data_IF_063922457437
#
_entry.id   IF_063922457437
#
_cell.length_a   1.000
_cell.length_b   1.000
_cell.length_c   1.000
_cell.angle_alpha   90.00
_cell.angle_beta   90.00
_cell.angle_gamma   90.00
#
_symmetry.space_group_name_H-M   'P 1'
#
loop_
_entity.id
_entity.type
_entity.pdbx_description
1 polymer ?
#
# COMPACT_ATOMS: atom_id res chain seq x y z
N UNK A 1 -36.77 -8.88 0.97
CA UNK A 1 -35.77 -8.99 0.86
C UNK A 1 -34.69 -7.86 1.17
N UNK A 2 -33.65 -8.09 2.30
CA UNK A 2 -33.30 -7.18 2.81
C UNK A 2 -31.94 -7.19 1.80
N UNK A 3 -31.87 -5.78 1.30
CA UNK A 3 -30.95 -5.23 0.94
C UNK A 3 -29.55 -5.45 1.47
N UNK A 4 -28.10 -5.90 1.19
CA UNK A 4 -27.22 -6.28 1.89
C UNK A 4 -26.33 -4.96 1.50
N UNK A 5 -25.82 -4.56 2.72
CA UNK A 5 -24.96 -2.94 2.77
C UNK A 5 -23.70 -3.49 1.87
N UNK A 6 -23.05 -2.72 1.39
CA UNK A 6 -22.13 -2.84 1.00
C UNK A 6 -20.52 -3.53 1.95
N UNK A 7 -20.71 -3.05 2.85
CA UNK A 7 -19.65 -3.45 4.00
C UNK A 7 -19.98 -5.24 4.38
N UNK A 8 -21.09 -5.67 4.17
CA UNK A 8 -21.43 -7.19 4.63
C UNK A 8 -20.90 -8.11 2.81
N UNK A 9 -21.20 -7.18 1.97
CA UNK A 9 -20.34 -7.79 0.65
C UNK A 9 -18.86 -7.88 0.71
N UNK A 10 -18.30 -6.55 1.19
CA UNK A 10 -17.06 -7.01 1.74
C UNK A 10 -16.40 -7.58 2.39
N UNK A 11 -16.90 -7.80 3.28
CA UNK A 11 -16.59 -8.49 4.49
C UNK A 11 -16.34 -10.37 3.91
N UNK A 12 -17.70 -10.78 3.20
CA UNK A 12 -17.78 -11.84 2.73
C UNK A 12 -16.59 -12.36 1.48
N UNK A 13 -16.11 -10.95 0.62
CA UNK A 13 -15.21 -10.71 -0.23
C UNK A 13 -13.65 -10.55 0.23
N UNK A 14 -13.44 -9.88 1.28
CA UNK A 14 -12.27 -9.50 1.67
C UNK A 14 -10.97 -10.20 1.71
N UNK A 15 -10.85 -11.74 1.42
CA UNK A 15 -10.00 -12.41 1.25
C UNK A 15 -9.46 -12.70 0.07
N UNK A 16 -10.64 -12.23 -0.99
CA UNK A 16 -10.52 -12.04 -2.55
C UNK A 16 -10.37 -10.64 -2.49
N UNK A 17 -10.80 -9.58 -2.38
CA UNK A 17 -9.99 -8.29 -2.62
C UNK A 17 -8.78 -7.82 -2.29
N UNK A 18 -8.18 -8.64 -0.66
CA UNK A 18 -6.93 -7.87 -0.07
C UNK A 18 -5.89 -8.87 -0.90
N UNK A 19 -5.80 -10.42 -1.64
CA UNK A 19 -5.37 -11.14 -2.22
C UNK A 19 -4.88 -10.32 -3.48
N UNK A 20 -6.12 -9.64 -3.98
CA UNK A 20 -5.86 -8.71 -5.00
C UNK A 20 -5.28 -7.52 -5.35
N UNK A 21 -5.40 -7.29 -4.06
CA UNK A 21 -5.22 -5.64 -3.84
C UNK A 21 -3.63 -5.78 -3.39
N UNK A 22 -2.93 -6.77 -2.77
CA UNK A 22 -1.76 -6.93 -2.09
C UNK A 22 -0.69 -7.65 -3.41
N UNK A 23 -1.01 -7.90 -4.15
CA UNK A 23 -0.60 -8.33 -5.52
C UNK A 23 -0.43 -7.26 -6.31
N UNK A 24 -1.19 -5.95 -6.28
CA UNK A 24 -1.23 -4.84 -7.24
C UNK A 24 -0.10 -4.29 -6.36
N UNK A 25 0.27 -4.25 -4.70
CA UNK A 25 0.81 -3.60 -4.33
C UNK A 25 2.58 -4.16 -4.41
N UNK A 26 2.52 -5.35 -4.62
CA UNK A 26 3.88 -6.31 -4.76
C UNK A 26 4.74 -5.38 -6.15
N UNK A 27 5.45 -5.20 -6.00
CA UNK A 27 6.79 -4.80 -6.52
C UNK A 27 6.85 -5.78 -7.75
N UNK A 28 6.36 -5.74 -9.33
CA UNK A 28 6.67 -6.64 -10.46
C UNK A 28 8.01 -6.21 -10.31
N UNK A 29 9.38 -7.07 -9.81
CA UNK A 29 10.93 -6.97 -9.88
C UNK A 29 11.18 -6.97 -11.25
N UNK A 30 12.07 -5.62 -11.72
CA UNK A 30 12.85 -6.27 -12.85
C UNK A 30 14.29 -6.58 -12.54
N UNK A 31 14.16 -6.84 -11.22
CA UNK A 31 15.64 -7.52 -10.69
C UNK A 31 15.16 -8.67 -9.73
N UNK A 32 15.05 -10.22 -10.54
CA UNK A 32 14.68 -11.12 -9.45
C UNK A 32 15.96 -11.57 -8.83
N UNK A 33 17.57 -11.08 -8.28
CA UNK A 33 18.54 -11.39 -8.64
C UNK A 33 18.71 -11.15 -6.78
N UNK A 34 17.76 -10.15 -5.90
CA UNK A 34 17.74 -9.95 -4.60
C UNK A 34 16.89 -10.91 -3.36
N UNK A 35 15.93 -11.22 -4.08
CA UNK A 35 15.18 -12.60 -3.17
C UNK A 35 14.46 -13.72 -3.97
N UNK A 36 14.75 -14.93 -4.33
CA UNK A 36 14.07 -15.67 -5.08
C UNK A 36 14.97 -17.01 -4.63
N UNK A 37 14.51 -17.21 -3.15
CA UNK A 37 14.15 -18.68 -2.53
C UNK A 37 12.63 -18.76 -2.76
N UNK A 38 12.29 -19.53 -3.32
CA UNK A 38 11.53 -20.04 -3.75
C UNK A 38 10.87 -21.21 -2.92
N UNK A 39 11.89 -21.15 -1.84
CA UNK A 39 11.59 -22.55 -0.79
C UNK A 39 11.29 -22.52 0.18
N UNK A 40 11.46 -21.02 0.97
CA UNK A 40 10.63 -20.53 2.43
C UNK A 40 9.54 -19.75 2.35
N UNK A 41 8.94 -20.44 2.81
CA UNK A 41 7.55 -19.60 2.83
C UNK A 41 7.54 -18.75 4.44
N UNK A 42 8.36 -17.72 4.90
CA UNK A 42 8.20 -17.15 5.98
C UNK A 42 8.47 -15.74 5.85
N UNK A 43 8.47 -14.95 7.07
CA UNK A 43 8.43 -13.62 7.21
C UNK A 43 10.25 -13.27 7.43
N UNK A 44 11.04 -14.63 7.23
CA UNK A 44 12.45 -14.51 7.43
C UNK A 44 12.69 -14.56 5.74
N UNK A 45 12.00 -14.83 4.62
CA UNK A 45 12.54 -15.06 3.11
C UNK A 45 12.18 -13.85 2.13
N UNK A 46 10.65 -13.37 2.82
CA UNK A 46 10.51 -12.45 2.21
C UNK A 46 9.71 -10.84 3.18
N UNK A 47 11.14 -10.31 4.13
CA UNK A 47 10.33 -9.65 5.49
C UNK A 47 9.09 -8.13 4.74
N UNK A 48 9.53 -7.99 3.25
CA UNK A 48 9.16 -6.80 2.38
C UNK A 48 7.73 -7.16 2.25
N UNK A 49 7.71 -8.40 1.81
CA UNK A 49 6.37 -8.74 1.56
C UNK A 49 5.56 -9.33 2.38
N UNK A 50 5.87 -9.67 3.51
CA UNK A 50 5.32 -9.65 4.54
C UNK A 50 5.16 -8.38 5.30
N UNK A 51 5.63 -7.31 5.70
CA UNK A 51 5.31 -6.33 5.67
C UNK A 51 3.93 -5.57 5.32
N UNK A 52 4.13 -5.59 3.81
CA UNK A 52 3.42 -4.99 2.62
C UNK A 52 2.40 -5.86 2.93
N UNK A 53 2.11 -7.13 3.37
CA UNK A 53 0.52 -7.80 3.30
C UNK A 53 0.21 -7.63 4.85
N UNK A 54 0.72 -7.31 5.74
CA UNK A 54 0.54 -6.86 7.30
C UNK A 54 0.04 -5.88 7.02
N UNK A 55 0.46 -4.36 6.56
CA UNK A 55 -0.17 -3.02 6.39
C UNK A 55 -0.92 -2.90 5.45
N UNK A 56 -1.44 -3.70 4.35
CA UNK A 56 -2.41 -3.59 3.66
C UNK A 56 -3.55 -3.86 4.06
N UNK A 57 -3.18 -4.66 4.88
CA UNK A 57 -4.31 -5.83 5.80
C UNK A 57 -4.96 -4.49 7.08
N UNK A 58 -3.72 -3.88 7.64
CA UNK A 58 -4.08 -2.27 8.65
C UNK A 58 -5.51 -1.84 7.71
N UNK A 59 -4.49 -0.62 6.43
CA UNK A 59 -5.05 -0.13 5.45
C UNK A 59 -6.76 -0.22 5.16
N UNK A 60 -7.10 -1.64 5.31
CA UNK A 60 -7.99 -2.17 4.92
C UNK A 60 -8.96 -2.21 5.69
N UNK A 61 -8.77 -3.02 7.30
CA UNK A 61 -9.20 -2.28 8.38
C UNK A 61 -9.78 -0.82 8.79
N UNK A 62 -8.73 0.29 8.59
CA UNK A 62 -8.73 1.40 8.25
C UNK A 62 -10.14 1.31 7.36
N UNK A 63 -10.24 1.45 6.17
CA UNK A 63 -11.01 1.51 5.47
C UNK A 63 -12.55 1.04 5.59
N UNK A 64 -12.24 0.05 5.79
CA UNK A 64 -14.14 -0.71 6.18
C UNK A 64 -14.92 -0.02 7.58
N UNK A 65 -13.81 -0.13 8.73
CA UNK A 65 -14.37 0.28 9.91
C UNK A 65 -13.69 2.07 10.12
N UNK A 66 -14.83 2.47 9.79
CA UNK A 66 -14.49 4.13 10.44
C UNK A 66 -15.16 4.30 11.14
N UNK A 67 -15.98 3.78 11.60
CA UNK A 67 -16.13 4.05 13.69
C UNK A 67 -15.18 4.15 14.19
N UNK A 68 -14.02 2.73 13.80
CA UNK A 68 -13.18 2.67 15.32
C UNK A 68 -12.10 3.29 14.66
N UNK A 69 -11.05 3.45 15.75
CA UNK A 69 -9.82 4.45 15.61
C UNK A 69 -8.67 3.85 15.34
N UNK A 70 -8.83 3.05 13.82
CA UNK A 70 -7.63 2.64 12.94
C UNK A 70 -6.51 3.80 12.71
N UNK A 71 -5.11 3.10 13.07
CA UNK A 71 -3.67 3.94 12.37
C UNK A 71 -3.82 3.96 11.33
N UNK A 72 -3.93 4.95 10.40
CA UNK A 72 -3.62 4.79 8.72
C UNK A 72 -2.03 5.36 8.53
N UNK A 73 -1.91 5.89 9.84
CA UNK A 73 0.02 6.87 9.39
C UNK A 73 1.10 5.90 9.53
N UNK A 74 1.27 5.19 10.82
CA UNK A 74 1.97 3.66 10.61
C UNK A 74 1.93 2.75 9.43
N UNK A 75 1.15 2.33 9.12
CA UNK A 75 0.81 1.91 7.79
C UNK A 75 1.02 1.96 6.87
N UNK A 76 0.99 3.30 6.08
CA UNK A 76 1.42 3.58 5.28
C UNK A 76 3.35 4.31 5.15
N UNK A 77 3.92 4.74 6.50
CA UNK A 77 5.12 4.68 6.50
C UNK A 77 5.60 3.61 6.42
N UNK A 78 5.29 2.46 6.92
CA UNK A 78 5.92 0.88 6.84
C UNK A 78 6.30 0.88 5.34
N UNK A 79 5.00 0.97 4.34
CA UNK A 79 4.96 0.49 3.06
C UNK A 79 5.73 1.64 1.90
N UNK A 80 5.96 2.90 2.40
CA UNK A 80 6.44 4.23 1.95
C UNK A 80 7.83 3.85 1.60
N UNK A 81 8.19 3.80 3.37
CA UNK A 81 9.84 3.14 3.40
C UNK A 81 10.19 1.92 2.41
N UNK A 82 9.47 1.11 2.56
CA UNK A 82 10.18 -0.22 1.81
C UNK A 82 9.91 0.64 0.00
N UNK A 83 9.00 1.00 -0.12
CA UNK A 83 8.89 2.16 -1.78
C UNK A 83 9.70 2.55 -1.76
N UNK A 84 10.27 3.61 -0.95
CA UNK A 84 11.34 4.61 -1.06
C UNK A 84 12.83 4.23 -1.34
N UNK A 85 13.05 3.25 -0.42
CA UNK A 85 14.35 2.47 -0.52
C UNK A 85 14.68 2.37 -1.62
N UNK A 86 13.43 1.49 -2.67
CA UNK A 86 13.39 0.52 -3.87
C UNK A 86 13.96 1.82 -4.52
N UNK A 87 13.80 3.29 -4.32
CA UNK A 87 13.79 3.63 -5.65
C UNK A 87 12.60 4.03 -6.58
N UNK A 88 11.23 3.69 -6.26
CA UNK A 88 10.26 3.56 -7.75
C UNK A 88 9.70 4.97 -7.90
N UNK A 89 9.21 5.45 -8.93
CA UNK A 89 8.34 6.08 -9.03
C UNK A 89 7.27 6.49 -8.43
N UNK A 90 6.76 8.16 -8.05
CA UNK A 90 5.62 7.91 -6.67
C UNK A 90 4.37 7.10 -7.28
N UNK A 91 4.09 7.48 -8.80
CA UNK A 91 3.66 6.42 -9.53
C UNK A 91 3.17 4.69 -9.64
N UNK A 92 4.89 4.34 -9.43
CA UNK A 92 4.91 2.98 -9.43
C UNK A 92 4.79 2.39 -7.98
N UNK A 93 5.11 3.84 -6.64
CA UNK A 93 5.41 3.45 -5.53
C UNK A 93 3.28 3.49 -5.25
N UNK A 94 2.99 4.49 -5.13
CA UNK A 94 1.56 4.39 -4.73
C UNK A 94 0.35 3.77 -5.87
N UNK A 95 0.16 3.90 -6.76
CA UNK A 95 -0.85 3.47 -7.60
C UNK A 95 -1.74 2.54 -7.28
N UNK A 96 -1.00 1.36 -6.71
CA UNK A 96 -2.07 0.14 -5.96
C UNK A 96 -2.71 0.67 -4.83
N UNK A 97 -3.20 2.04 -4.50
CA UNK A 97 -3.68 2.60 -3.50
C UNK A 97 -4.99 2.79 -4.48
N UNK A 98 -4.97 3.57 -5.55
CA UNK A 98 -5.90 3.88 -6.17
C UNK A 98 -6.85 2.64 -7.20
N UNK A 99 -5.63 1.80 -7.10
CA UNK A 99 -5.61 0.48 -8.00
C UNK A 99 -7.08 -0.35 -7.53
N UNK A 100 -7.70 0.16 -5.72
CA UNK A 100 -8.60 -0.57 -4.93
C UNK A 100 -9.76 0.01 -5.47
N UNK A 101 -10.00 1.08 -6.25
CA UNK A 101 -11.27 1.40 -6.75
C UNK A 101 -11.85 0.70 -7.87
N UNK A 102 -10.80 0.22 -8.36
CA UNK A 102 -11.15 -0.70 -9.65
C UNK A 102 -11.22 -2.48 -9.39
N UNK A 103 -10.76 -2.34 -8.18
CA UNK A 103 -10.70 -3.67 -7.34
C UNK A 103 -12.43 -3.65 -6.83
N UNK A 104 -13.08 -2.90 -6.18
CA UNK A 104 -14.07 -3.20 -5.33
C UNK A 104 -15.27 -2.79 -6.75
N UNK A 105 -15.37 -2.19 -7.48
CA UNK A 105 -15.97 -1.69 -8.52
C UNK A 105 -16.40 -3.47 -9.24
N UNK A 106 -15.21 -3.86 -9.80
CA UNK A 106 -15.57 -5.30 -10.14
C UNK A 106 -15.62 -6.35 -9.19
N UNK A 107 -15.58 -6.45 -8.11
CA UNK A 107 -16.22 -7.33 -7.23
C UNK A 107 -17.60 -7.19 -6.84
N UNK A 108 -18.06 -6.00 -6.94
CA UNK A 108 -19.36 -5.47 -6.88
C UNK A 108 -19.92 -6.03 -8.25
N UNK A 109 -19.64 -5.60 -9.32
CA UNK A 109 -20.32 -5.85 -10.78
C UNK A 109 -21.50 -6.54 -10.92
N UNK A 110 -21.60 -7.49 -9.98
CA UNK A 110 -21.94 -8.77 -10.38
C UNK A 110 -23.53 -9.41 -8.75
N UNK A 111 -23.02 -8.18 -7.93
CA UNK A 111 -23.88 -8.36 -6.78
C UNK A 111 -25.26 -7.38 -6.79
N UNK A 112 -26.24 -8.32 -6.38
CA UNK A 112 -27.21 -7.24 -6.18
C UNK A 112 -27.72 -6.06 -4.88
N UNK A 113 -27.92 -4.93 -5.19
CA UNK A 113 -27.75 -4.20 -4.15
C UNK A 113 -27.67 -2.82 -4.75
N UNK A 114 -28.15 -1.30 -3.70
CA UNK A 114 -27.88 -0.22 -4.15
C UNK A 114 -26.94 0.54 -3.14
N UNK A 115 -25.32 0.01 -3.92
CA UNK A 115 -24.61 0.67 -2.39
C UNK A 115 -23.94 1.99 -3.12
N UNK A 116 -24.12 2.54 -4.32
CA UNK A 116 -23.87 3.26 -5.01
C UNK A 116 -23.62 4.76 -4.48
N UNK A 117 -24.10 5.30 -3.82
CA UNK A 117 -23.24 5.99 -2.24
C UNK A 117 -22.55 5.88 -1.31
N UNK A 118 -22.56 5.00 -1.21
CA UNK A 118 -21.67 4.02 0.02
C UNK A 118 -20.42 3.55 -0.42
N UNK A 119 -20.54 3.34 -1.87
CA UNK A 119 -19.21 3.04 -2.56
C UNK A 119 -18.74 3.96 -3.12
N UNK A 120 -19.12 5.26 -3.17
CA UNK A 120 -18.74 6.96 -3.77
C UNK A 120 -18.15 7.03 -2.42
N UNK A 121 -18.53 6.74 -1.16
CA UNK A 121 -18.16 7.10 0.53
C UNK A 121 -16.63 6.64 0.76
N UNK A 122 -16.51 5.15 0.39
CA UNK A 122 -15.18 4.14 0.15
C UNK A 122 -14.44 4.36 -0.98
N UNK A 123 -14.34 5.34 -2.08
CA UNK A 123 -13.40 5.77 -3.19
C UNK A 123 -13.08 7.33 -2.17
N UNK A 124 -13.70 7.87 -1.90
CA UNK A 124 -13.48 9.36 -1.19
C UNK A 124 -12.12 8.95 -0.17
N UNK A 125 -12.84 7.66 0.51
CA UNK A 125 -11.60 7.52 1.60
C UNK A 125 -10.40 7.04 0.86
N UNK A 126 -10.75 5.83 -0.15
CA UNK A 126 -9.14 5.86 -0.70
C UNK A 126 -8.53 6.74 -1.43
N UNK A 127 -9.32 7.99 -1.86
CA UNK A 127 -8.49 9.25 -2.73
C UNK A 127 -7.98 9.80 -1.24
N UNK A 128 -7.91 10.10 -0.19
CA UNK A 128 -7.75 10.50 1.18
C UNK A 128 -6.54 10.06 1.42
N UNK A 129 -6.21 8.68 1.30
CA UNK A 129 -5.16 7.46 1.91
C UNK A 129 -4.07 7.86 0.70
N UNK A 130 -4.29 7.87 -0.50
CA UNK A 130 -3.22 8.52 -1.45
C UNK A 130 -2.71 9.57 -1.31
N UNK A 131 -3.59 10.02 -1.10
CA UNK A 131 -2.94 11.81 -1.02
C UNK A 131 -1.98 11.76 0.45
N UNK A 132 -2.64 11.10 1.48
CA UNK A 132 -1.80 10.65 2.64
C UNK A 132 -0.48 9.90 2.32
N UNK A 133 -0.31 8.99 1.72
CA UNK A 133 0.10 8.49 1.21
C UNK A 133 1.54 9.02 0.39
N UNK A 134 1.15 9.86 -0.41
CA UNK A 134 2.07 10.74 -0.83
C UNK A 134 2.90 11.48 -0.67
N UNK A 135 2.29 12.43 0.10
CA UNK A 135 2.87 13.61 1.76
C UNK A 135 4.15 12.71 2.21
N UNK A 136 3.45 11.31 2.74
CA UNK A 136 4.85 10.44 2.98
C UNK A 136 5.70 10.17 2.58
N UNK A 137 5.23 9.12 1.32
CA UNK A 137 6.24 8.75 0.44
C UNK A 137 7.18 10.40 0.12
N UNK A 138 7.12 11.63 -0.26
CA UNK A 138 7.55 12.37 -0.41
C UNK A 138 9.01 12.73 0.42
N UNK A 139 8.46 12.66 1.57
CA UNK A 139 9.17 12.91 2.88
C UNK A 139 10.26 12.23 3.30
N UNK A 140 9.30 10.85 2.31
CA UNK A 140 10.82 9.56 2.43
C UNK A 140 11.97 9.66 1.46
N UNK A 141 11.71 9.79 0.20
CA UNK A 141 12.56 10.44 -0.66
C UNK A 141 13.23 11.22 -0.54
N UNK A 142 13.14 12.53 0.36
CA UNK A 142 13.39 13.73 0.38
C UNK A 142 14.76 13.28 1.46
N UNK A 143 14.03 12.55 2.45
CA UNK A 143 15.06 11.86 3.77
C UNK A 143 16.47 11.46 3.07
N UNK A 144 16.05 9.97 1.92
CA UNK A 144 17.12 9.05 1.17
C UNK A 144 18.13 10.14 0.58
N UNK A 145 17.47 11.37 -0.30
CA UNK A 145 18.22 12.33 -0.62
C UNK A 145 19.58 13.05 0.16
N UNK A 146 18.87 13.33 0.78
CA UNK A 146 19.65 14.33 2.35
C UNK A 146 20.75 13.06 2.94
N UNK A 147 20.28 12.17 2.98
CA UNK A 147 21.40 11.10 3.46
C UNK A 147 22.92 10.83 2.45
N UNK A 148 22.36 10.77 1.00
CA UNK A 148 23.39 10.61 -0.03
C UNK A 148 23.82 12.05 0.16
N UNK A 149 23.13 12.97 0.23
CA UNK A 149 23.98 14.42 -0.40
C UNK A 149 25.50 14.20 1.36
N UNK A 150 24.53 13.91 2.51
CA UNK A 150 25.57 13.99 3.59
C UNK A 150 27.11 12.68 3.42
N UNK A 151 26.63 11.89 2.80
CA UNK A 151 27.79 11.07 2.32
C UNK A 151 28.50 11.07 1.55
N UNK A 152 28.23 11.48 0.51
CA UNK A 152 29.34 12.56 -0.66
C UNK A 152 29.67 13.55 0.21
N UNK A 153 29.80 14.36 1.04
CA UNK A 153 30.27 15.47 1.23
C UNK A 153 31.31 14.92 1.96
N UNK A 154 30.77 13.92 3.05
CA UNK A 154 31.83 13.19 3.92
C UNK A 154 32.78 12.58 3.24
N UNK A 155 32.72 11.93 2.20
CA UNK A 155 33.95 11.28 0.92
C UNK A 155 34.71 12.08 0.62
N UNK A 156 33.82 13.44 -0.10
CA UNK A 156 35.24 14.43 -0.31
C UNK A 156 35.73 15.14 0.53
N UNK A 157 35.36 15.53 1.78
CA UNK A 157 35.77 16.03 2.77
C UNK A 157 36.86 15.78 3.58
N UNK A 158 36.72 14.06 3.11
CA UNK A 158 38.20 13.45 3.79
C UNK A 158 39.63 13.05 2.45
N UNK A 159 39.10 13.88 1.40
CA UNK A 159 40.41 13.76 0.51
C UNK A 159 41.31 15.30 0.33
N UNK A 160 40.67 15.76 1.20
CA UNK A 160 41.47 17.47 1.36
C UNK A 160 42.15 17.81 2.51
N UNK A 161 42.56 16.93 3.41
CA UNK A 161 43.27 17.09 4.65
C UNK A 161 44.44 16.05 4.73
#
# INVERSE_FOLDING_TARGET
MMSLTILEILDKKEQQILSRWQAAAADRDENPGLLKDKKSSGQFADPAGYLLRKNTRRLWLWLIEPEKDHDIIQPLEEICKIKAVRQLKPTQALGFILSLKLILQEELLNEKGSYKAELEVLEGRIDAMALEAFDIYAECQARIYELRFKEIKRMYGRERG
#
